data_IF_408211089551
#
_entry.id   IF_408211089551
#
_cell.length_a   1.000
_cell.length_b   1.000
_cell.length_c   1.000
_cell.angle_alpha   90.00
_cell.angle_beta   90.00
_cell.angle_gamma   90.00
#
_symmetry.space_group_name_H-M   'P 1'
#
loop_
_entity.id
_entity.type
_entity.pdbx_description
1 polymer ?
#
# COMPACT_ATOMS: atom_id res chain seq x y z
N UNK A 1 30.52 -0.04 -11.91
CA UNK A 1 30.86 -0.25 -11.37
C UNK A 1 29.70 0.06 -10.03
N UNK A 2 29.68 -0.48 -9.53
CA UNK A 2 28.68 -0.59 -8.77
C UNK A 2 28.48 0.88 -7.54
N UNK A 3 27.57 1.75 -7.51
CA UNK A 3 27.63 2.73 -6.61
C UNK A 3 26.02 1.93 -5.91
N UNK A 4 26.30 1.40 -4.56
CA UNK A 4 25.24 0.75 -4.10
C UNK A 4 23.93 1.69 -3.44
N UNK A 5 22.80 0.83 -3.90
CA UNK A 5 21.55 1.57 -2.78
C UNK A 5 21.45 1.39 -1.54
N UNK A 6 21.52 2.31 -0.73
CA UNK A 6 21.93 2.16 0.94
C UNK A 6 20.71 1.84 1.18
N UNK A 7 20.55 0.36 1.48
CA UNK A 7 18.99 -0.23 1.71
C UNK A 7 19.44 0.44 3.34
N UNK A 8 18.53 1.24 3.77
CA UNK A 8 18.44 1.20 4.83
C UNK A 8 17.97 -0.08 6.11
N UNK A 9 19.09 -0.53 6.41
CA UNK A 9 18.76 -1.65 7.02
C UNK A 9 18.46 -1.49 8.59
N UNK A 10 17.16 -1.49 8.54
CA UNK A 10 16.23 -1.42 10.15
C UNK A 10 15.63 -2.77 9.66
N UNK A 11 16.69 -3.82 10.39
CA UNK A 11 16.63 -5.31 10.85
C UNK A 11 14.92 -5.52 11.19
N UNK A 12 14.43 -6.11 10.18
CA UNK A 12 12.97 -7.44 10.11
C UNK A 12 12.33 -7.98 9.13
N UNK A 13 12.63 -8.61 8.29
CA UNK A 13 12.42 -9.27 7.29
C UNK A 13 11.84 -10.84 7.56
N UNK A 14 11.04 -10.94 7.29
CA UNK A 14 10.59 -12.60 7.80
C UNK A 14 11.40 -13.56 6.79
N UNK A 15 11.44 -15.01 7.59
CA UNK A 15 12.13 -16.37 6.68
C UNK A 15 12.31 -15.82 5.32
N UNK A 16 10.84 -15.79 4.29
CA UNK A 16 10.86 -15.92 3.73
C UNK A 16 10.92 -14.41 2.27
N UNK A 17 11.35 -13.46 3.02
CA UNK A 17 12.24 -12.12 2.71
C UNK A 17 10.82 -11.46 2.69
N UNK A 18 10.23 -11.25 3.29
CA UNK A 18 9.07 -10.19 2.96
C UNK A 18 9.24 -9.05 4.76
N UNK A 19 9.39 -7.75 4.27
CA UNK A 19 9.25 -6.93 5.12
C UNK A 19 8.19 -6.80 6.05
N UNK A 20 8.59 -6.98 7.84
CA UNK A 20 7.94 -7.27 8.66
C UNK A 20 7.31 -5.40 8.76
N UNK A 21 6.01 -6.12 8.77
CA UNK A 21 4.80 -4.40 8.95
C UNK A 21 5.35 -4.08 10.56
N UNK A 22 5.88 -2.62 10.55
CA UNK A 22 5.91 -2.02 11.99
C UNK A 22 4.90 -0.83 12.22
N UNK A 23 3.98 -1.20 13.55
CA UNK A 23 2.93 -0.13 13.37
C UNK A 23 3.77 1.35 13.58
N UNK A 24 3.45 2.25 12.70
CA UNK A 24 3.30 3.53 12.98
C UNK A 24 3.36 4.61 14.23
N UNK A 25 4.69 4.18 15.74
CA UNK A 25 3.92 4.87 16.77
C UNK A 25 3.82 6.13 16.31
N UNK A 26 4.12 7.31 15.80
CA UNK A 26 3.55 8.67 15.22
C UNK A 26 2.90 9.14 14.18
N UNK A 27 2.08 8.66 14.31
CA UNK A 27 0.84 8.96 12.91
C UNK A 27 0.63 10.22 12.42
N UNK A 28 1.40 11.22 11.78
CA UNK A 28 1.08 12.37 10.98
C UNK A 28 -0.10 12.82 10.29
N UNK A 29 -0.59 11.91 9.83
CA UNK A 29 -1.68 11.72 8.94
C UNK A 29 -3.15 11.23 9.32
N UNK A 30 -3.78 11.78 10.01
CA UNK A 30 -5.17 11.32 10.38
C UNK A 30 -5.94 11.65 9.57
N UNK A 31 -7.14 10.85 8.71
CA UNK A 31 -7.94 11.35 7.58
C UNK A 31 -9.28 11.20 8.22
N UNK A 32 -10.03 11.83 8.28
CA UNK A 32 -11.40 11.74 8.60
C UNK A 32 -12.30 12.20 7.47
N UNK A 33 -13.09 11.01 7.20
CA UNK A 33 -14.28 10.66 6.28
C UNK A 33 -15.52 11.30 6.69
N UNK A 34 -15.74 12.42 6.43
CA UNK A 34 -17.47 12.58 6.83
C UNK A 34 -18.10 12.82 5.56
N UNK A 35 -19.03 11.71 5.54
CA UNK A 35 -20.21 11.37 4.43
C UNK A 35 -21.72 12.09 5.40
N UNK A 36 -22.54 12.57 3.95
CA UNK A 36 -24.02 13.29 4.27
C UNK A 36 -25.12 12.17 3.72
N UNK A 37 -25.57 11.76 3.70
CA UNK A 37 -26.65 11.22 2.48
C UNK A 37 -27.68 12.10 2.55
N UNK A 38 -28.82 13.07 2.25
CA UNK A 38 -29.58 13.87 1.77
C UNK A 38 -30.73 12.53 1.62
N UNK A 39 -32.02 13.06 1.86
CA UNK A 39 -33.29 12.50 1.56
C UNK A 39 -33.08 11.00 1.65
N UNK A 40 -32.30 10.04 2.46
CA UNK A 40 -32.70 8.77 2.25
C UNK A 40 -34.07 8.21 2.86
N UNK A 41 -34.49 7.18 2.08
CA UNK A 41 -36.13 6.98 1.99
C UNK A 41 -35.58 5.66 2.96
N UNK A 42 -34.93 5.74 3.89
CA UNK A 42 -34.91 4.85 5.18
C UNK A 42 -33.60 4.94 5.92
N UNK A 43 -33.26 4.56 6.68
CA UNK A 43 -32.09 4.12 7.87
C UNK A 43 -31.03 3.83 6.75
N UNK A 44 -29.70 4.28 7.65
CA UNK A 44 -28.70 3.69 6.98
C UNK A 44 -28.16 2.66 8.11
N UNK A 45 -27.79 1.78 6.78
CA UNK A 45 -26.83 -0.37 7.45
C UNK A 45 -25.68 -0.52 7.34
N UNK A 46 -24.98 0.13 6.54
CA UNK A 46 -23.65 -0.34 6.73
C UNK A 46 -22.56 0.72 5.49
N UNK A 47 -21.85 0.70 6.36
CA UNK A 47 -20.44 1.12 5.13
C UNK A 47 -19.63 0.07 4.91
N UNK A 48 -19.03 -0.10 3.72
CA UNK A 48 -17.81 -0.32 3.48
C UNK A 48 -16.77 0.31 2.97
N UNK A 49 -15.38 0.48 3.06
CA UNK A 49 -14.46 1.22 2.30
C UNK A 49 -13.24 0.36 2.46
N UNK A 50 -12.51 0.99 1.40
CA UNK A 50 -11.30 -0.06 1.19
C UNK A 50 -10.24 1.59 1.61
N UNK A 51 -8.77 1.80 2.03
CA UNK A 51 -7.84 3.14 1.77
C UNK A 51 -6.41 2.00 1.06
N UNK A 52 -5.80 2.70 -0.19
CA UNK A 52 -4.30 2.44 -0.02
C UNK A 52 -3.74 2.88 -0.48
N UNK A 53 -2.29 3.01 -0.22
CA UNK A 53 -1.08 3.50 -0.69
C UNK A 53 -0.82 3.18 -2.33
N UNK A 54 -0.69 4.18 -2.95
CA UNK A 54 -0.11 4.18 -4.02
C UNK A 54 1.05 4.63 -3.92
N UNK A 55 2.27 3.87 -4.48
CA UNK A 55 3.66 4.19 -4.68
C UNK A 55 4.07 4.80 -6.21
N UNK A 56 4.21 6.36 -6.10
CA UNK A 56 4.33 7.71 -7.26
C UNK A 56 5.47 6.28 -7.51
N UNK A 57 6.78 5.81 -7.36
CA UNK A 57 7.64 5.71 -8.22
C UNK A 57 7.77 4.03 -8.46
N UNK A 58 6.58 3.48 -8.17
CA UNK A 58 6.03 1.92 -8.09
C UNK A 58 7.02 0.82 -9.28
N UNK A 59 7.42 1.72 -10.90
CA UNK A 59 8.08 1.23 -11.86
C UNK A 59 8.98 0.93 -11.05
N UNK A 60 9.62 1.72 -10.60
CA UNK A 60 10.95 1.70 -9.78
C UNK A 60 11.47 0.30 -8.66
N UNK A 61 10.88 0.52 -8.13
CA UNK A 61 10.46 -0.74 -6.98
C UNK A 61 9.80 -1.84 -7.24
N UNK A 62 8.58 -1.87 -8.55
CA UNK A 62 8.37 -3.23 -8.81
C UNK A 62 8.94 -3.52 -10.26
N UNK A 63 10.46 -4.31 -10.45
CA UNK A 63 10.95 -4.43 -11.72
C UNK A 63 10.09 -5.33 -12.52
N UNK A 64 9.76 -5.00 -13.78
CA UNK A 64 8.94 -6.20 -14.71
C UNK A 64 9.97 -7.35 -14.91
N UNK A 65 9.57 -8.83 -14.40
CA UNK A 65 10.23 -9.84 -14.96
C UNK A 65 9.91 -9.93 -16.66
N UNK A 66 11.13 -10.61 -16.46
CA UNK A 66 11.62 -10.25 -18.38
C UNK A 66 10.77 -11.78 -19.21
N UNK A 67 10.75 -12.79 -18.38
CA UNK A 67 10.37 -13.65 -18.92
C UNK A 67 8.43 -13.89 -18.89
N UNK A 68 7.92 -13.33 -17.98
CA UNK A 68 6.43 -12.76 -18.14
C UNK A 68 5.91 -11.60 -18.42
N UNK A 69 7.09 -10.45 -19.18
CA UNK A 69 6.55 -9.40 -19.28
C UNK A 69 5.50 -8.01 -18.51
N UNK A 70 5.65 -8.77 -17.16
CA UNK A 70 4.73 -7.86 -15.91
C UNK A 70 5.49 -8.08 -14.72
N UNK A 71 5.05 -7.27 -13.84
CA UNK A 71 5.48 -7.47 -12.54
C UNK A 71 5.03 -8.58 -11.84
N UNK A 72 5.35 -9.32 -10.97
CA UNK A 72 4.66 -10.82 -9.66
C UNK A 72 4.19 -9.73 -8.92
N UNK A 73 4.79 -8.37 -8.42
CA UNK A 73 3.65 -7.81 -7.82
C UNK A 73 2.47 -6.99 -8.34
N UNK A 74 1.29 -7.58 -7.62
CA UNK A 74 0.05 -6.69 -7.71
C UNK A 74 0.04 -5.63 -8.25
N UNK A 75 -0.69 -4.69 -8.50
CA UNK A 75 -0.74 -3.16 -8.13
C UNK A 75 -1.96 -2.97 -7.08
N UNK A 76 -1.14 -1.84 -6.55
CA UNK A 76 -2.06 -1.67 -5.39
C UNK A 76 -3.51 -1.08 -5.64
N UNK A 77 -4.14 -0.80 -7.16
CA UNK A 77 -5.24 -0.60 -7.60
C UNK A 77 -5.85 -2.00 -7.72
N UNK A 78 -5.18 -2.82 -7.38
CA UNK A 78 -5.90 -4.13 -7.64
C UNK A 78 -5.98 -4.78 -6.41
N UNK A 79 -5.85 -4.31 -5.11
CA UNK A 79 -6.18 -4.90 -4.16
C UNK A 79 -7.20 -4.94 -3.44
N UNK A 80 -8.60 -6.12 -3.07
CA UNK A 80 -10.09 -6.05 -3.06
C UNK A 80 -9.96 -5.15 -1.29
#
# INVERSE_FOLDING_TARGET
MNTGSERHDTDATTTDGDPVYRKNPHPTQAYRITMTIEDAPGPFEWVSGTAFYEMTNRDACTPIDRSLGMSTKQKEDGIP
#
